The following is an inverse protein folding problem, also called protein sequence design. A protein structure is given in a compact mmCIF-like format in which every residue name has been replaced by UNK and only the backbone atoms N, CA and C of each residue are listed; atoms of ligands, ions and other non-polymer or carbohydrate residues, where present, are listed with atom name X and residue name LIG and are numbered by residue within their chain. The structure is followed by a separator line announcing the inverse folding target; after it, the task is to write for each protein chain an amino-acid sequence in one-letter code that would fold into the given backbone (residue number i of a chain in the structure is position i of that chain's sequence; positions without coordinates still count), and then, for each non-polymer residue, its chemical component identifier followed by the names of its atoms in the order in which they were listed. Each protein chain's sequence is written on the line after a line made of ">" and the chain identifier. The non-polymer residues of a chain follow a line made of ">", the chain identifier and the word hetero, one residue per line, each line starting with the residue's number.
data_IF_800369873975
#
_entry.id   IF_800369873975
#
_cell.length_a   1.000
_cell.length_b   1.000
_cell.length_c   1.000
_cell.angle_alpha   90.00
_cell.angle_beta   90.00
_cell.angle_gamma   90.00
#
_symmetry.space_group_name_H-M   'P 1'
#
loop_
_entity.id
_entity.type
_entity.pdbx_description
1 polymer ?
#
# COMPACT_ATOMS: atom_id res chain seq x y z
N UNK A 1 -6.96 -30.45 15.14
CA UNK A 1 -6.20 -30.20 14.39
C UNK A 1 -5.22 -28.82 14.32
N UNK A 2 -3.79 -29.10 14.24
CA UNK A 2 -2.97 -28.21 14.11
C UNK A 2 -3.25 -26.54 12.91
N UNK A 3 -3.10 -25.44 13.51
CA UNK A 3 -2.90 -24.45 12.47
C UNK A 3 -2.03 -24.59 11.37
N UNK A 4 -1.41 -25.41 11.43
CA UNK A 4 -0.60 -25.82 10.29
C UNK A 4 -1.13 -26.79 9.26
N UNK A 5 -1.72 -27.72 9.84
CA UNK A 5 -2.60 -28.45 9.18
C UNK A 5 -3.56 -28.09 7.93
N UNK A 6 -4.27 -26.88 8.79
CA UNK A 6 -5.38 -26.08 8.28
C UNK A 6 -4.96 -25.63 7.23
N UNK A 7 -3.66 -24.75 7.36
CA UNK A 7 -3.34 -23.59 6.37
C UNK A 7 -1.96 -24.52 5.19
N UNK A 8 -1.61 -25.92 5.28
CA UNK A 8 -1.82 -26.73 4.23
C UNK A 8 -2.60 -27.56 3.31
N UNK A 9 -4.03 -27.54 3.79
CA UNK A 9 -4.76 -28.10 3.11
C UNK A 9 -5.77 -26.72 2.50
N UNK A 10 -5.67 -25.45 3.10
CA UNK A 10 -6.32 -24.58 2.54
C UNK A 10 -5.27 -23.70 1.23
N UNK A 11 -4.44 -23.74 1.52
CA UNK A 11 -3.20 -23.52 0.77
C UNK A 11 -3.40 -24.52 -0.95
N UNK A 12 -3.35 -26.05 -0.79
CA UNK A 12 -3.49 -27.02 -1.27
C UNK A 12 -4.79 -26.68 -2.64
N UNK A 13 -5.32 -26.45 -1.28
CA UNK A 13 -7.29 -26.05 -2.49
C UNK A 13 -7.15 -24.58 -3.29
N UNK A 14 -6.51 -23.68 -2.41
CA UNK A 14 -6.30 -22.45 -3.47
C UNK A 14 -5.44 -22.65 -4.34
N UNK A 15 -4.40 -23.78 -4.55
CA UNK A 15 -3.36 -23.87 -5.84
C UNK A 15 -4.51 -24.92 -6.90
N UNK A 16 -5.23 -25.44 -6.23
CA UNK A 16 -6.49 -26.49 -7.13
C UNK A 16 -7.39 -25.82 -7.97
N UNK A 17 -8.16 -24.83 -7.03
CA UNK A 17 -8.62 -24.06 -7.67
C UNK A 17 -8.54 -22.79 -8.61
N UNK A 18 -7.29 -22.41 -8.36
CA UNK A 18 -6.98 -21.45 -9.60
C UNK A 18 -4.94 -21.39 -8.67
N UNK A 19 -4.43 -21.79 -9.45
CA UNK A 19 -2.87 -21.41 -9.01
C UNK A 19 -2.41 -19.85 -8.95
N UNK A 20 -3.07 -19.29 -9.77
CA UNK A 20 -2.51 -17.60 -9.82
C UNK A 20 -2.83 -16.72 -8.56
N UNK A 21 -4.19 -17.19 -8.09
CA UNK A 21 -4.78 -16.87 -6.55
C UNK A 21 -3.57 -16.61 -5.89
N UNK A 22 -2.54 -17.44 -5.96
CA UNK A 22 -1.44 -17.89 -4.88
C UNK A 22 0.16 -17.28 -5.20
N UNK A 23 -0.06 -15.80 -5.10
CA UNK A 23 1.24 -15.19 -5.44
C UNK A 23 2.15 -15.72 -4.55
N UNK A 24 2.83 -16.09 -3.23
CA UNK A 24 3.28 -16.53 -2.58
C UNK A 24 2.83 -16.91 -1.30
N UNK A 25 3.99 -17.95 -0.97
CA UNK A 25 3.96 -18.83 0.11
C UNK A 25 4.76 -19.27 0.65
N UNK A 26 4.26 -20.20 2.66
CA UNK A 26 5.55 -21.15 2.70
C UNK A 26 5.82 -21.91 1.86
N UNK A 27 6.74 -22.98 2.06
CA UNK A 27 6.83 -24.36 1.37
C UNK A 27 5.92 -24.98 2.44
N UNK A 28 5.17 -25.84 1.34
CA UNK A 28 3.90 -27.29 2.15
C UNK A 28 4.65 -28.04 3.22
N UNK A 29 6.09 -28.04 2.55
CA UNK A 29 7.20 -29.55 3.50
C UNK A 29 7.45 -28.89 4.44
N UNK A 30 7.07 -27.59 4.93
CA UNK A 30 8.17 -26.86 5.79
C UNK A 30 6.98 -26.33 6.98
N UNK A 31 5.84 -26.44 6.79
CA UNK A 31 4.62 -25.50 7.38
C UNK A 31 4.88 -26.23 8.84
N UNK A 32 4.82 -27.14 9.33
CA UNK A 32 5.10 -27.37 10.73
C UNK A 32 6.21 -26.69 11.40
N UNK A 33 7.79 -26.31 11.23
CA UNK A 33 8.46 -25.49 11.27
C UNK A 33 8.97 -24.10 11.05
N UNK A 34 7.64 -23.68 10.55
CA UNK A 34 7.57 -22.42 10.37
C UNK A 34 6.74 -21.20 11.49
N UNK A 35 7.43 -20.19 11.62
CA UNK A 35 7.37 -19.57 13.11
C UNK A 35 6.07 -19.08 12.93
N UNK A 36 4.94 -18.51 13.37
CA UNK A 36 3.84 -17.70 13.59
C UNK A 36 4.26 -16.31 13.64
N UNK A 37 3.32 -15.14 12.99
CA UNK A 37 2.64 -15.75 12.11
C UNK A 37 3.44 -15.94 10.46
N UNK A 38 2.58 -17.27 9.94
CA UNK A 38 2.86 -17.43 8.66
C UNK A 38 2.37 -16.75 7.60
N UNK A 39 3.52 -15.90 6.21
CA UNK A 39 3.42 -15.35 5.77
C UNK A 39 2.54 -15.63 4.28
N UNK A 40 1.31 -15.27 3.74
CA UNK A 40 0.78 -15.80 2.77
C UNK A 40 -0.19 -14.45 1.79
N UNK A 41 0.44 -14.42 0.64
CA UNK A 41 0.61 -13.85 -0.62
C UNK A 41 -0.54 -14.11 -1.44
N UNK A 42 -1.88 -13.04 -1.88
CA UNK A 42 -2.62 -13.64 -2.40
C UNK A 42 -2.81 -12.36 -3.47
N UNK A 43 -3.27 -12.55 -4.82
CA UNK A 43 -4.04 -11.65 -5.56
C UNK A 43 -4.89 -10.93 -5.02
N UNK A 44 -5.18 -9.83 -5.96
CA UNK A 44 -6.11 -9.14 -5.66
C UNK A 44 -7.74 -9.60 -5.65
N UNK A 45 -8.16 -10.78 -6.68
CA UNK A 45 -9.51 -10.52 -7.02
C UNK A 45 -9.81 -11.94 -5.78
N UNK A 46 -8.45 -12.73 -4.95
CA UNK A 46 -8.63 -13.58 -4.16
C UNK A 46 -8.87 -13.43 -2.77
N UNK A 47 -9.18 -12.00 -2.79
CA UNK A 47 -9.76 -11.52 -0.74
C UNK A 47 -10.56 -12.49 -0.46
N UNK A 48 -11.44 -12.86 -1.34
CA UNK A 48 -12.41 -13.75 -0.57
C UNK A 48 -11.88 -15.05 0.26
N UNK A 49 -10.55 -15.48 -0.44
CA UNK A 49 -10.05 -16.49 0.04
C UNK A 49 -9.04 -16.21 1.19
N UNK A 50 -8.36 -15.13 1.18
CA UNK A 50 -7.90 -14.38 2.43
C UNK A 50 -9.03 -14.18 3.73
N UNK A 51 -10.39 -14.32 3.12
CA UNK A 51 -11.31 -13.95 4.60
C UNK A 51 -11.35 -15.27 5.43
N UNK A 52 -11.25 -16.89 3.86
CA UNK A 52 -11.61 -17.64 4.77
C UNK A 52 -10.09 -18.35 5.51
N UNK A 53 -9.13 -17.40 4.74
CA UNK A 53 -7.75 -18.28 5.56
C UNK A 53 -7.75 -17.98 6.93
N UNK A 54 -8.37 -16.39 6.95
CA UNK A 54 -8.14 -15.03 8.56
C UNK A 54 -8.91 -16.16 9.28
N UNK A 55 -10.35 -16.36 9.14
CA UNK A 55 -11.61 -17.38 9.77
C UNK A 55 -10.94 -18.32 10.55
N UNK A 56 -10.46 -19.16 9.69
CA UNK A 56 -9.94 -20.31 10.12
C UNK A 56 -8.52 -20.17 10.79
N UNK A 57 -7.64 -19.40 10.28
CA UNK A 57 -6.03 -19.59 11.36
C UNK A 57 -5.75 -18.27 12.01
N UNK A 58 -6.84 -17.61 12.09
CA UNK A 58 -7.05 -15.82 12.98
C UNK A 58 -5.38 -15.42 12.62
N UNK A 59 -5.05 -15.42 14.14
CA UNK A 59 -3.03 -14.81 14.33
C UNK A 59 -2.12 -15.58 13.94
N UNK A 60 -2.30 -17.36 13.45
CA UNK A 60 -1.19 -17.68 12.87
C UNK A 60 -0.83 -17.63 11.25
N UNK A 61 -1.50 -16.57 10.88
CA UNK A 61 -1.31 -16.23 9.31
C UNK A 61 -1.34 -14.94 9.51
N UNK A 62 -0.67 -14.44 8.64
CA UNK A 62 -0.24 -12.86 7.91
C UNK A 62 -0.39 -12.50 6.70
N UNK A 63 -1.72 -12.12 6.29
CA UNK A 63 -1.86 -12.13 4.80
C UNK A 63 -1.85 -10.70 4.27
N UNK A 64 -1.31 -11.02 2.84
CA UNK A 64 -1.20 -9.74 1.68
C UNK A 64 -1.80 -9.90 0.82
N UNK A 65 -2.89 -9.22 0.53
CA UNK A 65 -3.99 -9.12 -0.94
C UNK A 65 -3.39 -7.95 -1.85
N UNK A 66 -2.96 -8.43 -3.00
CA UNK A 66 -2.43 -7.62 -4.04
C UNK A 66 -1.56 -6.94 -4.14
N UNK A 67 -0.64 -6.84 -2.79
CA UNK A 67 0.71 -6.15 -3.31
C UNK A 67 1.82 -6.44 -3.65
N UNK A 68 2.01 -5.56 -4.37
CA UNK A 68 3.61 -6.30 -4.74
C UNK A 68 4.81 -6.70 -3.71
N UNK A 69 5.25 -7.78 -4.17
CA UNK A 69 6.95 -8.00 -3.35
C UNK A 69 7.67 -6.49 -3.32
N UNK A 70 8.27 -6.28 -2.50
CA UNK A 70 9.59 -5.27 -2.77
C UNK A 70 10.46 -6.51 -2.02
N UNK A 71 11.55 -6.38 -2.64
CA UNK A 71 12.66 -7.20 -1.74
C UNK A 71 12.91 -6.95 -0.11
N UNK A 72 12.87 -5.89 0.05
CA UNK A 72 12.72 -5.77 1.52
C UNK A 72 11.28 -5.35 2.39
N UNK A 73 10.80 -5.72 3.29
CA UNK A 73 9.80 -5.98 4.08
C UNK A 73 10.15 -4.78 4.85
N UNK A 74 9.59 -3.53 4.49
CA UNK A 74 8.99 -2.82 6.00
C UNK A 74 7.63 -3.50 6.43
N UNK A 75 7.98 -4.20 7.85
CA UNK A 75 6.83 -4.85 8.54
C UNK A 75 5.46 -3.30 8.52
N UNK A 76 4.92 -4.29 7.93
CA UNK A 76 3.06 -3.55 7.84
C UNK A 76 2.96 -2.71 9.07
N UNK A 77 3.93 -2.42 9.93
CA UNK A 77 3.68 -2.41 11.32
C UNK A 77 3.35 -0.74 11.69
N UNK A 78 2.47 -0.04 11.75
CA UNK A 78 2.18 1.28 11.70
C UNK A 78 0.98 1.67 10.48
N UNK A 79 -0.42 1.25 11.31
CA UNK A 79 -1.75 2.23 10.75
C UNK A 79 -0.95 3.52 11.21
N UNK A 80 -0.45 4.33 10.37
CA UNK A 80 -0.49 6.10 9.95
C UNK A 80 -1.24 6.49 11.12
N UNK A 81 -1.39 7.02 11.98
CA UNK A 81 -2.90 7.52 12.52
C UNK A 81 -2.54 8.67 12.01
N UNK A 82 -4.24 9.33 11.80
CA UNK A 82 -4.02 10.75 11.11
C UNK A 82 -3.32 11.57 11.74
N UNK A 83 -3.23 11.84 13.29
CA UNK A 83 -2.35 12.65 14.31
C UNK A 83 -1.01 12.49 13.49
N UNK A 84 -0.16 11.71 12.84
CA UNK A 84 1.07 11.22 12.55
C UNK A 84 1.32 11.95 11.39
N UNK A 85 0.15 12.40 10.61
CA UNK A 85 0.39 12.81 9.40
C UNK A 85 0.24 14.23 8.74
N UNK A 86 2.05 15.53 9.67
CA UNK A 86 1.67 16.49 9.56
C UNK A 86 1.56 16.94 7.87
N UNK A 87 0.51 18.11 8.25
CA UNK A 87 0.55 18.88 6.57
C UNK A 87 1.38 19.42 6.30
N UNK A 88 1.63 19.33 5.08
CA UNK A 88 2.81 20.37 4.28
C UNK A 88 1.51 21.90 3.96
N UNK A 89 2.47 22.65 4.45
CA UNK A 89 1.67 23.82 4.00
C UNK A 89 0.91 24.42 2.33
N UNK A 90 0.37 24.47 2.07
CA UNK A 90 -0.47 24.59 0.73
C UNK A 90 0.53 25.69 0.06
N UNK A 91 0.39 26.63 0.72
CA UNK A 91 1.50 28.45 0.46
C UNK A 91 2.89 27.98 -0.26
N UNK A 92 3.50 26.92 0.61
CA UNK A 92 5.00 26.61 0.10
C UNK A 92 4.68 25.61 -0.59
N UNK A 93 3.96 24.25 -0.55
CA UNK A 93 4.14 23.33 -1.40
C UNK A 93 2.79 22.77 -1.80
N UNK A 94 2.76 22.38 -2.72
CA UNK A 94 1.51 21.80 -3.58
C UNK A 94 1.62 20.71 -3.98
N UNK A 95 0.89 19.47 -4.52
CA UNK A 95 0.68 18.24 -4.77
C UNK A 95 -0.24 17.94 -5.64
N UNK A 96 -0.06 18.10 -6.73
CA UNK A 96 -1.48 17.73 -7.94
C UNK A 96 -1.20 16.73 -8.77
N UNK A 97 -2.61 16.29 -9.63
CA UNK A 97 -2.58 15.16 -10.66
C UNK A 97 -2.81 16.20 -12.19
N UNK A 98 -2.61 15.15 -12.90
CA UNK A 98 -3.00 16.00 -14.56
C UNK A 98 -4.32 15.37 -14.83
N UNK A 99 -4.97 14.71 -13.86
CA UNK A 99 -6.49 13.47 -13.96
C UNK A 99 -6.80 12.89 -13.02
N UNK A 100 -8.02 12.28 -12.81
CA UNK A 100 -8.49 11.27 -12.15
C UNK A 100 -7.17 10.23 -11.68
N UNK A 101 -7.51 10.14 -10.38
CA UNK A 101 -6.84 9.04 -9.98
C UNK A 101 -7.81 7.42 -9.55
N UNK A 102 -7.37 6.79 -10.49
CA UNK A 102 -8.07 5.44 -10.62
C UNK A 102 -7.15 4.08 -10.32
N UNK A 103 -7.64 3.44 -8.85
CA UNK A 103 -6.56 2.87 -8.79
C UNK A 103 -7.45 1.05 -8.75
N UNK A 104 -6.91 -0.15 -9.45
CA UNK A 104 -7.62 -1.10 -8.89
C UNK A 104 -7.29 -1.72 -7.49
N UNK A 105 -8.74 -2.31 -6.74
CA UNK A 105 -8.52 -2.65 -5.41
C UNK A 105 -7.96 -3.45 -5.14
N UNK A 106 -6.60 -3.80 -4.17
CA UNK A 106 -5.55 -4.41 -3.35
C UNK A 106 -4.54 -4.64 -4.50
N UNK A 107 -4.22 -3.45 -5.44
CA UNK A 107 -3.09 -3.26 -6.42
C UNK A 107 -2.23 -2.12 -6.13
N UNK A 108 -1.64 -1.78 -6.70
CA UNK A 108 -0.62 -0.42 -6.48
C UNK A 108 -0.80 0.12 -8.24
N UNK A 109 -1.59 1.23 -7.73
CA UNK A 109 -1.39 2.53 -8.82
C UNK A 109 0.23 3.59 -8.82
N UNK A 110 0.17 3.16 -10.28
CA UNK A 110 1.29 3.86 -10.29
C UNK A 110 1.27 4.78 -11.58
N UNK A 111 1.53 6.35 -11.01
CA UNK A 111 1.47 7.49 -11.51
C UNK A 111 2.35 8.77 -11.85
N UNK A 112 1.96 9.94 -12.10
CA UNK A 112 2.60 10.83 -11.86
C UNK A 112 2.07 12.10 -11.46
N UNK A 113 2.82 13.04 -9.98
CA UNK A 113 2.10 13.76 -9.46
C UNK A 113 2.92 15.11 -9.76
N UNK A 114 2.48 16.34 -9.78
CA UNK A 114 3.21 17.32 -9.92
C UNK A 114 3.34 18.05 -8.94
N UNK A 115 4.90 18.26 -8.22
CA UNK A 115 4.66 18.46 -7.32
C UNK A 115 5.50 20.46 -7.00
N UNK A 116 4.61 21.13 -6.57
CA UNK A 116 4.82 22.50 -6.76
C UNK A 116 6.00 23.34 -5.71
N UNK A 117 7.22 24.11 -5.54
CA UNK A 117 7.58 24.65 -4.69
C UNK A 117 7.08 26.43 -4.86
N UNK A 118 6.13 26.61 -3.64
CA UNK A 118 5.88 27.75 -4.21
C UNK A 118 6.39 29.16 -3.28
N UNK A 119 7.41 28.25 -1.79
CA UNK A 119 8.16 28.51 -1.02
C UNK A 119 9.66 29.32 -1.75
N UNK A 120 10.20 30.52 -1.40
CA UNK A 120 11.72 31.19 -1.65
C UNK A 120 13.35 30.58 -1.54
N UNK A 121 12.65 29.20 -1.05
CA UNK A 121 14.07 28.35 -1.02
C UNK A 121 13.81 26.85 -1.46
N UNK A 122 15.35 26.02 -2.01
CA UNK A 122 14.75 24.94 -2.39
C UNK A 122 14.21 23.71 -1.63
N UNK A 123 13.51 23.12 -2.56
CA UNK A 123 12.76 22.22 -1.91
C UNK A 123 13.52 20.68 -2.34
N UNK A 124 14.05 20.59 -1.00
CA UNK A 124 14.46 19.02 -1.35
C UNK A 124 13.97 17.67 -0.83
N UNK A 125 14.02 16.72 -1.41
CA UNK A 125 13.17 15.41 -1.18
C UNK A 125 14.10 14.72 -0.85
N UNK A 126 14.19 13.41 0.29
CA UNK A 126 15.50 12.49 0.23
C UNK A 126 14.56 11.68 -0.79
N UNK A 127 13.68 10.96 -1.45
CA UNK A 127 12.98 10.19 -1.42
C UNK A 127 12.61 11.02 -3.54
N UNK A 128 12.71 10.78 -4.91
CA UNK A 128 11.71 11.27 -5.45
C UNK A 128 10.89 10.37 -6.34
N UNK A 129 10.67 9.09 -5.27
CA UNK A 129 9.29 8.27 -5.51
C UNK A 129 8.07 8.65 -4.24
N UNK A 130 6.74 9.58 -4.58
CA UNK A 130 6.08 9.47 -3.81
C UNK A 130 5.38 8.34 -3.19
N UNK A 131 5.09 8.41 -1.76
CA UNK A 131 3.62 6.87 -1.39
C UNK A 131 2.49 7.76 -1.22
N UNK A 132 1.50 6.76 -1.54
CA UNK A 132 0.20 7.65 -1.33
C UNK A 132 -0.44 6.67 -0.34
N UNK A 133 -0.95 7.39 1.13
CA UNK A 133 -1.67 6.85 1.82
C UNK A 133 -3.37 6.95 1.36
N UNK A 134 -4.35 6.20 1.41
CA UNK A 134 -5.36 6.06 1.21
C UNK A 134 -6.20 6.23 2.50
N UNK A 135 -7.38 7.43 2.55
CA UNK A 135 -7.96 7.60 3.97
C UNK A 135 -9.43 7.34 3.32
N UNK A 136 -10.19 7.03 4.36
CA UNK A 136 -11.76 6.69 4.35
C UNK A 136 -12.23 8.24 4.36
N UNK A 137 -13.06 8.87 3.56
CA UNK A 137 -12.88 10.21 3.35
C UNK A 137 -14.56 10.88 4.51
N UNK A 138 -14.83 9.88 5.41
CA UNK A 138 -15.63 10.01 6.22
C UNK A 138 -15.67 9.91 7.69
N UNK A 139 -14.17 9.00 7.89
CA UNK A 139 -13.73 9.06 9.00
C UNK A 139 -12.52 9.14 9.36
N UNK A 140 -11.65 10.05 8.33
CA UNK A 140 -9.98 10.35 7.96
C UNK A 140 -9.14 9.01 8.31
N UNK A 141 -9.59 7.35 8.66
CA UNK A 141 -8.78 7.04 8.94
C UNK A 141 -7.87 6.58 7.82
N UNK A 142 -6.61 5.93 8.40
CA UNK A 142 -5.84 5.07 7.13
C UNK A 142 -6.88 3.76 6.98
N UNK A 143 -6.64 3.65 5.46
CA UNK A 143 -7.17 1.99 5.31
C UNK A 143 -5.98 1.42 4.65
N UNK A 144 -5.14 2.09 3.70
CA UNK A 144 -4.09 1.17 3.30
C UNK A 144 -2.94 0.74 4.39
N UNK A 145 -2.35 0.04 4.09
CA UNK A 145 -0.97 -0.21 4.88
C UNK A 145 0.54 0.46 4.26
N UNK A 146 1.03 1.22 5.22
CA UNK A 146 2.39 2.33 4.41
C UNK A 146 3.38 0.97 3.98
N UNK A 147 3.22 1.03 2.78
CA UNK A 147 4.51 0.25 2.03
C UNK A 147 5.85 1.09 2.06
N UNK A 148 6.55 1.59 2.97
CA UNK A 148 7.16 2.18 2.61
C UNK A 148 8.91 1.51 1.93
N UNK A 149 9.32 1.04 0.84
CA UNK A 149 10.07 0.73 0.12
C UNK A 149 11.42 1.38 0.48
N UNK A 150 12.18 1.23 1.42
CA UNK A 150 13.53 1.33 1.15
C UNK A 150 14.40 1.16 0.27
N UNK A 151 14.68 1.24 -0.71
CA UNK A 151 15.44 0.58 -1.96
C UNK A 151 17.10 0.65 -1.73
N UNK A 152 17.44 -0.69 -1.91
CA UNK A 152 18.67 -1.02 -1.31
C UNK A 152 19.81 0.27 -2.13
N UNK A 153 19.70 0.91 -2.32
CA UNK A 153 20.34 1.98 -3.00
C UNK A 153 19.49 3.16 -3.25
N UNK A 154 19.91 4.39 -2.43
CA UNK A 154 19.16 5.42 -2.09
C UNK A 154 19.07 6.32 -3.58
N UNK A 155 18.07 6.61 -3.92
CA UNK A 155 18.04 7.35 -5.66
C UNK A 155 18.69 8.70 -4.76
N UNK A 156 19.12 9.80 -5.88
CA UNK A 156 19.40 10.87 -5.82
C UNK A 156 17.96 11.28 -5.05
N UNK A 157 18.68 12.49 -4.11
CA UNK A 157 17.45 13.10 -3.65
C UNK A 157 17.08 14.11 -5.14
N UNK A 158 15.49 14.76 -5.21
CA UNK A 158 14.68 15.44 -5.71
C UNK A 158 14.75 16.79 -5.38
N UNK A 159 15.25 17.60 -5.81
CA UNK A 159 14.99 19.23 -5.69
C UNK A 159 14.55 19.95 -6.74
N UNK A 160 13.80 20.96 -6.07
CA UNK A 160 12.94 21.74 -7.57
C UNK A 160 13.00 23.01 -6.34
N UNK A 161 13.46 24.15 -7.77
CA UNK A 161 13.59 25.48 -6.83
C UNK A 161 12.31 25.67 -6.71
N UNK A 162 12.82 26.94 -5.86
CA UNK A 162 12.10 28.20 -6.13
C UNK A 162 11.01 28.44 -6.90
N UNK A 163 9.67 28.87 -6.89
CA UNK A 163 8.17 29.11 -8.04
C UNK A 163 8.53 28.05 -8.88
N UNK A 164 9.17 26.54 -8.79
CA UNK A 164 9.45 25.87 -10.01
C UNK A 164 8.45 24.95 -9.81
N UNK A 165 7.93 24.13 -10.46
CA UNK A 165 7.37 22.39 -10.22
C UNK A 165 8.33 21.57 -10.75
N UNK A 166 7.90 19.96 -10.41
CA UNK A 166 8.57 18.92 -10.80
C UNK A 166 7.65 17.76 -11.20
N UNK A 167 7.60 16.91 -12.26
CA UNK A 167 6.57 15.90 -11.92
C UNK A 167 7.73 14.27 -11.55
N UNK A 168 6.58 13.52 -10.74
CA UNK A 168 7.75 12.45 -9.74
C UNK A 168 6.79 11.65 -9.83
N UNK A 169 7.23 10.56 -9.62
CA UNK A 169 6.35 8.85 -9.76
C UNK A 169 5.92 8.97 -8.19
N UNK A 170 4.35 8.16 -8.38
CA UNK A 170 3.85 8.19 -7.21
C UNK A 170 3.46 6.98 -7.14
N UNK A 171 3.19 6.54 -6.10
CA UNK A 171 2.62 4.58 -5.90
C UNK A 171 1.52 5.21 -5.15
N UNK A 172 0.40 4.72 -5.29
CA UNK A 172 -0.43 4.35 -4.20
C UNK A 172 -0.76 2.57 -4.24
N UNK A 173 -0.85 2.57 -3.48
CA UNK A 173 -1.48 0.95 -2.77
C UNK A 173 -2.45 0.72 -2.40
N UNK A 174 -3.20 0.06 -2.52
CA UNK A 174 -4.53 -0.30 -2.70
C UNK A 174 -4.59 -1.62 -1.68
N UNK A 175 -3.74 -2.15 -1.22
CA UNK A 175 -4.05 -3.50 -0.24
C UNK A 175 -4.06 -2.81 1.18
N UNK A 176 -4.81 -3.59 1.62
CA UNK A 176 -5.12 -3.39 3.55
C UNK A 176 -4.89 -4.64 4.06
N UNK A 177 -4.33 -3.67 5.41
CA UNK A 177 -4.05 -4.63 6.41
C UNK A 177 -4.69 -4.97 7.51
N UNK A 178 -6.18 -4.71 7.37
CA UNK A 178 -7.20 -4.33 7.49
C UNK A 178 -8.31 -5.74 7.42
N UNK A 179 -8.35 -6.44 8.18
CA UNK A 179 -9.52 -7.86 7.82
C UNK A 179 -10.75 -7.43 7.43
N UNK A 180 -11.05 -6.32 8.37
CA UNK A 180 -12.41 -5.49 7.95
C UNK A 180 -12.80 -4.78 7.03
N UNK A 181 -11.76 -4.43 5.97
CA UNK A 181 -11.96 -4.00 5.05
C UNK A 181 -12.02 -4.98 3.55
N UNK A 182 -11.62 -6.35 3.90
CA UNK A 182 -11.35 -7.89 2.98
C UNK A 182 -9.74 -7.95 2.73
N UNK A 183 -8.93 -7.30 3.04
CA UNK A 183 -7.42 -6.89 3.06
C UNK A 183 -7.01 -6.39 2.32
N UNK A 184 -8.02 -5.83 1.12
CA UNK A 184 -7.55 -4.73 0.31
C UNK A 184 -8.99 -3.43 0.20
N UNK A 185 -8.12 -2.46 -0.16
CA UNK A 185 -9.48 -1.57 -0.14
C UNK A 185 -10.71 -1.37 -0.82
N UNK A 186 -11.94 -1.40 -0.80
CA UNK A 186 -12.88 -1.81 -1.29
C UNK A 186 -13.20 -0.84 -2.74
N UNK A 187 -13.91 -1.03 -3.40
CA UNK A 187 -14.12 -0.68 -4.73
C UNK A 187 -14.94 0.82 -3.83
N UNK A 188 -14.93 2.08 -4.69
CA UNK A 188 -15.75 3.17 -4.27
C UNK A 188 -14.84 4.23 -4.22
N UNK A 189 -15.43 5.47 -3.47
CA UNK A 189 -14.42 7.06 -3.66
C UNK A 189 -13.77 7.00 -2.28
N UNK A 190 -12.31 7.17 -2.27
CA UNK A 190 -11.39 7.51 -1.10
C UNK A 190 -10.72 8.89 -1.18
N UNK A 191 -10.08 9.02 -0.48
CA UNK A 191 -8.95 10.20 0.18
C UNK A 191 -7.89 9.89 -0.02
N UNK A 192 -6.82 10.17 -1.42
CA UNK A 192 -4.87 10.11 -0.88
C UNK A 192 -4.25 11.25 -0.44
N UNK A 193 -3.35 10.85 0.08
CA UNK A 193 -2.50 11.99 0.64
C UNK A 193 -1.09 11.47 -0.04
N UNK A 194 0.00 12.31 -0.48
CA UNK A 194 1.05 11.85 -0.16
C UNK A 194 2.26 12.02 -0.26
N UNK A 195 2.96 11.10 0.51
CA UNK A 195 3.90 11.58 1.94
C UNK A 195 4.94 12.25 1.02
N UNK A 196 5.72 13.38 1.65
CA UNK A 196 6.50 14.17 0.69
C UNK A 196 7.61 14.20 2.24
N UNK A 197 8.89 13.66 1.66
CA UNK A 197 9.95 13.14 2.12
C UNK A 197 10.97 14.36 2.20
N UNK A 198 10.72 15.68 3.07
CA UNK A 198 11.50 16.68 2.92
C UNK A 198 12.82 16.74 3.87
N UNK A 199 13.49 17.40 3.61
CA UNK A 199 14.65 17.32 4.25
C UNK A 199 14.59 17.93 5.94
N UNK A 200 13.11 18.50 6.18
CA UNK A 200 13.32 19.69 7.24
C UNK A 200 11.88 18.97 8.08
N UNK A 201 11.72 17.54 7.50
CA UNK A 201 10.82 16.23 8.19
C UNK A 201 9.68 15.89 7.39
N UNK A 202 9.14 14.55 7.58
CA UNK A 202 8.24 14.11 7.20
C UNK A 202 6.64 15.01 6.70
N UNK A 203 6.25 15.19 5.79
CA UNK A 203 5.13 16.40 5.17
C UNK A 203 4.22 15.63 4.69
N UNK A 204 2.57 15.25 4.82
CA UNK A 204 1.74 15.10 3.78
C UNK A 204 1.00 16.28 2.77
N UNK A 205 1.00 15.81 2.02
CA UNK A 205 -0.30 16.45 0.68
C UNK A 205 -1.64 16.94 1.14
N UNK A 206 -2.22 18.13 0.90
CA UNK A 206 -3.72 18.14 1.12
C UNK A 206 -4.53 16.99 0.74
N UNK A 207 -5.63 16.84 0.84
CA UNK A 207 -6.12 15.22 -0.24
C UNK A 207 -6.67 15.34 -1.12
N UNK A 208 -6.29 14.32 -1.72
CA UNK A 208 -7.22 14.40 -3.25
C UNK A 208 -7.92 13.04 -3.51
N UNK A 209 -8.73 13.14 -4.45
CA UNK A 209 -9.73 12.44 -4.78
C UNK A 209 -9.30 10.94 -5.54
N UNK A 210 -9.42 9.79 -5.00
CA UNK A 210 -9.16 8.65 -5.35
C UNK A 210 -10.02 7.83 -5.67
N UNK A 211 -10.76 7.49 -7.13
CA UNK A 211 -11.31 6.20 -7.34
C UNK A 211 -10.39 4.55 -7.11
N UNK A 212 -11.25 4.37 -5.91
CA UNK A 212 -10.86 2.60 -6.56
C UNK A 212 -12.10 1.63 -7.05
N UNK A 213 -11.59 1.00 -8.13
CA UNK A 213 -12.07 0.06 -9.01
C UNK A 213 -12.05 -1.58 -8.79
N UNK A 214 -13.21 -2.15 -9.17
CA UNK A 214 -12.71 -3.60 -8.63
C UNK A 214 -11.85 -4.11 -9.19
N UNK A 215 -11.19 -5.61 -8.73
CA UNK A 215 -10.01 -6.08 -9.02
C UNK A 215 -10.76 -7.84 -9.95
N UNK A 216 -10.51 -7.47 -11.46
CA UNK A 216 -11.09 -8.61 -11.89
C UNK A 216 -9.99 -9.89 -11.92
N UNK A 217 -10.34 -11.23 -12.16
CA UNK A 217 -9.24 -11.74 -12.29
C UNK A 217 -9.07 -12.11 -13.84
N UNK A 218 -7.81 -12.35 -13.86
CA UNK A 218 -7.86 -12.76 -15.46
C UNK A 218 -8.09 -13.82 -16.41
N UNK A 219 -8.85 -13.26 -17.64
CA UNK A 219 -9.50 -14.69 -17.81
C UNK A 219 -8.50 -15.33 -18.78
#
# INVERSE_FOLDING_TARGET
>A
MRPWEILREELIRIREEDPRALRSGPSLDHLDSQPAPVQVHLEAWAAPRAHRLHDALGDYVELVVGVQRFPQRVPLHGIISQREMPDADPTRVTVATDGDLVATSGRVLQTEVRVANHSDAVLTMSDPTLYGVVLDPHTGAVVNGDIRWVPAIAAPPANINPGSSRSLQARVPTASCSPTLGYSVPPGDWEVRFWLPLRGGDRYSSPLRLQVIAATAPA
#
